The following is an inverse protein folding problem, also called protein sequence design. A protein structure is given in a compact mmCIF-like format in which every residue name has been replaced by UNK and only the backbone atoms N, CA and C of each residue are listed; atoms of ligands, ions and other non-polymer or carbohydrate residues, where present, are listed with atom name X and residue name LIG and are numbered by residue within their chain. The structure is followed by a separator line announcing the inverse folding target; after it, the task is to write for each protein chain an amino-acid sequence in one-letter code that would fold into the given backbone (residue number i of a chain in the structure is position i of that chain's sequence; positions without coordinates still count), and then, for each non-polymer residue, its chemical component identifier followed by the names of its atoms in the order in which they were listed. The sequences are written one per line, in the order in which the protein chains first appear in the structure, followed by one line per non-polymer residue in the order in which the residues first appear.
data_IF_323700650325
#
_entry.id   IF_323700650325
#
_cell.length_a   1.000
_cell.length_b   1.000
_cell.length_c   1.000
_cell.angle_alpha   90.00
_cell.angle_beta   90.00
_cell.angle_gamma   90.00
#
_symmetry.space_group_name_H-M   'P 1'
#
loop_
_entity.id
_entity.type
_entity.pdbx_description
1 polymer ?
#
# COMPACT_ATOMS: atom_id res chain seq x y z
N UNK A 1 5.13 -2.27 -15.95
CA UNK A 1 3.63 -1.93 -15.25
C UNK A 1 2.48 -2.05 -15.58
N UNK A 2 1.61 -2.08 -14.81
CA UNK A 2 0.58 -2.85 -14.54
C UNK A 2 -0.39 -1.92 -15.08
N UNK A 3 -1.25 -2.40 -16.61
CA UNK A 3 -2.27 -2.00 -17.24
C UNK A 3 -3.27 -1.85 -16.82
N UNK A 4 -3.71 -0.39 -16.23
CA UNK A 4 -4.89 0.15 -15.78
C UNK A 4 -5.55 0.36 -17.04
N UNK A 5 -6.79 0.11 -16.65
CA UNK A 5 -8.27 0.67 -17.80
C UNK A 5 -7.73 2.27 -17.78
N UNK A 6 -7.59 2.69 -19.70
CA UNK A 6 -7.95 3.81 -19.24
C UNK A 6 -9.15 4.45 -19.63
N UNK A 7 -9.68 5.16 -18.42
CA UNK A 7 -11.11 5.63 -18.36
C UNK A 7 -11.62 6.56 -19.98
N UNK A 8 -12.49 6.33 -20.21
CA UNK A 8 -13.13 6.89 -21.66
C UNK A 8 -13.74 8.46 -21.35
N UNK A 9 -13.71 8.96 -22.08
CA UNK A 9 -14.32 10.58 -21.76
C UNK A 9 -15.40 10.40 -21.80
N UNK A 10 -16.23 9.60 -22.84
CA UNK A 10 -17.22 9.23 -22.97
C UNK A 10 -17.68 7.67 -23.75
N UNK A 11 -18.72 7.00 -23.34
CA UNK A 11 -18.57 5.82 -24.24
C UNK A 11 -20.24 6.21 -25.26
N UNK A 12 -19.93 5.46 -26.07
CA UNK A 12 -20.62 5.35 -28.10
C UNK A 12 -22.28 4.86 -27.47
N UNK A 13 -22.34 3.72 -26.46
CA UNK A 13 -23.77 3.41 -25.99
C UNK A 13 -23.83 2.68 -24.57
N UNK A 14 -24.70 2.14 -24.09
CA UNK A 14 -24.62 1.52 -23.01
C UNK A 14 -23.91 0.32 -22.99
N UNK A 15 -23.90 -0.90 -23.83
CA UNK A 15 -23.06 -2.04 -23.75
C UNK A 15 -21.69 -1.54 -24.09
N UNK A 16 -21.30 -0.58 -24.45
CA UNK A 16 -19.86 0.08 -24.36
C UNK A 16 -19.26 0.11 -22.73
N UNK A 17 -20.68 1.07 -22.60
CA UNK A 17 -20.49 1.39 -21.06
C UNK A 17 -20.10 0.20 -19.93
N UNK A 18 -21.29 -0.70 -20.50
CA UNK A 18 -21.18 -2.16 -19.38
C UNK A 18 -19.85 -3.01 -19.98
N UNK A 19 -19.72 -3.24 -20.82
CA UNK A 19 -17.93 -3.88 -21.18
C UNK A 19 -16.75 -3.48 -20.29
N UNK A 20 -16.71 -1.85 -20.40
CA UNK A 20 -16.10 -1.45 -19.52
C UNK A 20 -15.88 -1.42 -18.33
N UNK A 21 -16.98 -1.08 -17.59
CA UNK A 21 -17.66 -1.01 -16.19
C UNK A 21 -17.04 -2.61 -15.79
N UNK A 22 -16.96 -3.56 -16.38
CA UNK A 22 -16.26 -4.70 -15.96
C UNK A 22 -15.35 -5.09 -15.77
N UNK A 23 -14.02 -4.86 -16.88
CA UNK A 23 -12.89 -5.09 -16.74
C UNK A 23 -12.56 -4.39 -15.30
N UNK A 24 -13.20 -2.50 -15.62
CA UNK A 24 -12.95 -1.38 -14.89
C UNK A 24 -12.86 -1.85 -13.54
N UNK A 25 -14.20 -2.83 -12.62
CA UNK A 25 -14.15 -2.67 -11.33
C UNK A 25 -13.64 -3.89 -11.23
N UNK A 26 -13.56 -4.72 -11.38
CA UNK A 26 -12.50 -5.80 -11.38
C UNK A 26 -11.33 -5.42 -11.02
N UNK A 27 -10.57 -4.40 -11.88
CA UNK A 27 -8.94 -3.79 -11.60
C UNK A 27 -9.02 -3.04 -10.26
N UNK A 28 -10.16 -2.50 -10.63
CA UNK A 28 -10.21 -1.03 -9.21
C UNK A 28 -10.58 -2.30 -8.20
N UNK A 29 -11.15 -3.06 -7.83
CA UNK A 29 -11.56 -3.59 -6.41
C UNK A 29 -10.20 -4.24 -6.42
N UNK A 30 -9.23 -5.31 -7.25
CA UNK A 30 -8.31 -6.32 -6.57
C UNK A 30 -6.59 -5.78 -7.22
N UNK A 31 -6.54 -4.70 -8.05
CA UNK A 31 -5.16 -4.09 -7.87
C UNK A 31 -5.07 -3.09 -8.11
N UNK A 32 -6.01 -1.77 -8.24
CA UNK A 32 -5.91 -0.78 -7.87
C UNK A 32 -5.64 -0.23 -6.52
N UNK A 33 -4.66 0.65 -6.28
CA UNK A 33 -3.86 1.15 -4.61
C UNK A 33 -4.30 2.31 -4.52
N UNK A 34 -5.12 2.41 -3.05
CA UNK A 34 -5.32 3.91 -3.21
C UNK A 34 -4.60 4.38 -1.75
N UNK A 35 -4.38 5.57 -2.03
CA UNK A 35 -3.43 6.52 -1.37
C UNK A 35 -3.81 6.77 0.22
N UNK A 36 -5.10 6.91 0.08
CA UNK A 36 -6.35 7.04 1.29
C UNK A 36 -6.85 5.76 2.08
N UNK A 37 -6.54 4.52 1.77
CA UNK A 37 -6.47 3.53 2.10
C UNK A 37 -5.05 2.93 2.62
N UNK A 38 -4.08 3.94 2.22
CA UNK A 38 -2.55 2.91 3.07
C UNK A 38 -2.16 2.21 1.54
N UNK A 39 -2.09 2.76 0.80
CA UNK A 39 -1.90 1.98 -0.74
C UNK A 39 -2.76 0.56 -0.60
N UNK A 40 -3.51 0.16 -0.07
CA UNK A 40 -4.60 -1.27 -0.15
C UNK A 40 -5.56 -1.10 -1.18
N UNK A 41 -5.97 -2.45 -1.43
CA UNK A 41 -6.95 -2.57 -2.49
C UNK A 41 -8.31 -2.39 -1.84
N UNK A 42 -9.18 -1.59 -2.57
CA UNK A 42 -11.00 -1.70 -2.01
C UNK A 42 -11.25 -3.04 -1.34
N UNK A 43 -10.99 -4.35 -2.10
CA UNK A 43 -11.03 -6.08 -1.82
C UNK A 43 -10.44 -5.97 -0.07
N UNK A 44 -9.01 -5.69 -0.11
CA UNK A 44 -7.89 -5.87 1.22
C UNK A 44 -8.89 -5.34 2.40
N UNK A 45 -9.51 -4.17 2.04
CA UNK A 45 -10.73 -3.41 3.16
C UNK A 45 -11.84 -4.31 3.20
N UNK A 46 -12.50 -4.11 2.38
CA UNK A 46 -13.92 -4.67 1.98
C UNK A 46 -13.96 -6.62 3.09
N UNK A 47 -12.66 -7.64 2.84
CA UNK A 47 -12.50 -8.94 3.34
C UNK A 47 -11.91 -8.59 4.23
N UNK A 48 -11.44 -6.85 5.19
CA UNK A 48 -10.67 -7.56 6.54
C UNK A 48 -9.37 -7.48 6.56
N UNK A 49 -8.77 -7.45 5.22
CA UNK A 49 -7.22 -7.97 5.23
C UNK A 49 -6.59 -6.88 5.58
N UNK A 50 -6.90 -5.60 6.02
CA UNK A 50 -6.19 -4.53 6.01
C UNK A 50 -5.12 -4.60 7.28
N UNK A 51 -5.35 -5.07 8.56
CA UNK A 51 -4.87 -5.31 9.71
C UNK A 51 -3.13 -5.72 8.76
N UNK A 52 -3.71 -7.24 8.53
CA UNK A 52 -2.50 -8.31 7.94
C UNK A 52 -1.66 -7.66 7.14
N UNK A 53 -2.29 -6.92 6.35
CA UNK A 53 -1.18 -6.33 5.12
C UNK A 53 -0.86 -4.86 5.88
N UNK A 54 -1.11 -4.56 7.21
CA UNK A 54 -0.31 -3.20 7.61
C UNK A 54 0.91 -4.17 8.29
N UNK A 55 0.76 -4.86 9.48
CA UNK A 55 1.28 -5.72 9.88
C UNK A 55 2.83 -5.74 9.24
N UNK A 56 2.42 -6.22 8.18
CA UNK A 56 3.69 -6.92 6.83
C UNK A 56 4.23 -5.89 6.48
N UNK A 57 3.48 -4.77 6.53
CA UNK A 57 4.44 -3.44 5.61
C UNK A 57 5.54 -2.93 7.03
N UNK A 58 4.81 -2.99 8.10
CA UNK A 58 5.45 -2.25 9.15
C UNK A 58 7.04 -3.32 9.18
N UNK A 59 6.64 -4.58 9.26
CA UNK A 59 8.12 -5.41 9.54
C UNK A 59 8.53 -5.15 8.41
N UNK A 60 8.60 -5.11 7.06
CA UNK A 60 9.35 -4.95 5.83
C UNK A 60 10.07 -3.68 5.88
N UNK A 61 9.39 -2.09 6.52
CA UNK A 61 10.29 -1.17 6.89
C UNK A 61 10.91 -1.37 8.33
N UNK A 62 10.71 -2.05 9.04
CA UNK A 62 11.74 -2.31 10.60
C UNK A 62 12.98 -3.23 9.83
N UNK A 63 12.68 -4.05 9.43
CA UNK A 63 13.60 -5.17 8.47
C UNK A 63 14.61 -4.07 8.00
N UNK A 64 14.21 -3.18 7.17
CA UNK A 64 14.90 -2.14 5.93
C UNK A 64 15.70 -1.36 6.91
N UNK A 65 14.94 -0.44 7.58
CA UNK A 65 15.99 0.27 8.74
C UNK A 65 16.74 -0.79 9.39
N UNK A 66 16.73 -1.62 10.09
CA UNK A 66 17.39 -2.61 10.69
C UNK A 66 18.87 -2.67 9.74
N UNK A 67 18.39 -3.35 8.97
CA UNK A 67 19.32 -3.43 7.92
C UNK A 67 20.39 -2.49 7.28
N UNK A 68 19.82 -1.17 7.31
CA UNK A 68 20.86 -0.06 7.46
C UNK A 68 21.41 1.14 8.76
N UNK A 69 21.01 0.37 9.30
CA UNK A 69 21.74 1.23 10.51
C UNK A 69 21.58 0.01 11.54
N UNK A 70 22.50 0.59 12.76
CA UNK A 70 23.15 -0.67 14.29
C UNK A 70 21.65 0.06 14.97
N UNK A 71 20.43 0.05 14.34
CA UNK A 71 19.35 0.04 15.43
C UNK A 71 18.92 -1.15 16.19
N UNK A 72 19.48 -1.54 17.29
CA UNK A 72 18.89 -2.14 18.23
C UNK A 72 17.40 -2.59 18.47
N UNK A 73 16.85 -2.94 18.40
CA UNK A 73 15.35 -2.87 18.63
C UNK A 73 15.19 -3.35 19.71
N UNK A 74 15.12 -2.99 20.54
CA UNK A 74 14.41 -3.54 21.93
C UNK A 74 13.20 -3.86 22.30
N UNK A 75 12.37 -4.35 22.75
CA UNK A 75 11.35 -5.30 22.60
C UNK A 75 10.00 -4.45 23.07
N UNK A 76 10.33 -3.23 22.97
CA UNK A 76 9.08 -2.41 23.22
C UNK A 76 8.40 -1.06 22.09
N UNK A 77 7.27 -1.67 22.13
CA UNK A 77 6.28 -0.73 20.94
C UNK A 77 7.16 0.15 20.44
N UNK A 78 8.16 1.19 20.49
CA UNK A 78 8.44 2.44 20.55
C UNK A 78 9.44 2.40 19.59
N UNK A 79 9.45 2.96 18.59
CA UNK A 79 10.82 3.09 17.18
C UNK A 79 11.10 4.20 17.78
N UNK A 80 12.32 4.60 18.77
CA UNK A 80 12.53 5.07 19.39
C UNK A 80 14.17 5.86 18.23
N UNK A 81 13.53 6.89 16.98
CA UNK A 81 15.19 7.04 16.78
C UNK A 81 15.57 8.44 17.32
N UNK A 82 16.40 7.87 17.89
CA UNK A 82 17.95 8.66 18.70
C UNK A 82 18.52 8.64 17.76
N UNK A 83 18.91 10.19 16.84
CA UNK A 83 20.16 10.19 16.20
C UNK A 83 21.43 10.28 17.15
N UNK A 84 22.34 9.40 17.76
CA UNK A 84 23.34 9.65 18.52
C UNK A 84 24.43 10.34 17.93
N UNK A 85 24.31 11.97 18.46
CA UNK A 85 25.31 13.16 17.84
C UNK A 85 26.39 12.20 18.50
N UNK A 86 27.62 12.93 17.62
CA UNK A 86 28.64 12.37 17.67
C UNK A 86 29.78 13.04 18.37
N UNK A 87 29.76 12.12 20.47
CA UNK A 87 30.74 12.41 20.81
C UNK A 87 32.36 12.95 20.36
N UNK A 88 32.32 14.01 20.26
CA UNK A 88 33.79 14.83 19.78
C UNK A 88 34.05 14.72 21.21
N UNK A 89 35.44 14.43 21.68
CA UNK A 89 36.64 14.34 22.51
C UNK A 89 36.99 15.44 22.65
#
# INVERSE_FOLDING_TARGET
MMNQPEFPATFANLQEARAFCRIFFEWYNTQHRHSSLALLTPADVHHGFAPAHLAQGQRTLLNHFATRTNVTLDNQTHVRLSLIAPHTN
#
